data_IF_156709771720
#
_entry.id   IF_156709771720
#
_cell.length_a   1.000
_cell.length_b   1.000
_cell.length_c   1.000
_cell.angle_alpha   90.00
_cell.angle_beta   90.00
_cell.angle_gamma   90.00
#
_symmetry.space_group_name_H-M   'P 1'
#
loop_
_entity.id
_entity.type
_entity.pdbx_description
1 polymer ?
#
# COMPACT_ATOMS: atom_id res chain seq x y z
N UNK A 1 -5.98 4.39 -7.01
CA UNK A 1 -6.37 4.87 -7.76
C UNK A 1 -6.43 6.41 -8.29
N UNK A 2 -6.91 6.81 -9.25
CA UNK A 2 -6.97 8.13 -9.72
C UNK A 2 -8.56 8.63 -9.68
N UNK A 3 -9.04 9.63 -9.78
CA UNK A 3 -10.26 10.03 -9.85
C UNK A 3 -11.24 9.47 -11.14
N UNK A 4 -10.03 8.72 -12.46
CA UNK A 4 -10.57 8.35 -13.72
C UNK A 4 -11.23 7.07 -13.56
N UNK A 5 -10.80 6.12 -12.23
CA UNK A 5 -10.59 5.31 -11.98
C UNK A 5 -9.55 4.25 -12.64
N UNK A 6 -8.09 5.31 -13.19
CA UNK A 6 -7.36 4.36 -13.41
C UNK A 6 -6.66 3.31 -12.67
N UNK A 7 -5.94 2.40 -12.74
CA UNK A 7 -5.51 1.41 -12.08
C UNK A 7 -3.48 1.28 -12.10
N UNK A 8 -3.07 1.68 -11.24
CA UNK A 8 -2.04 1.71 -11.84
C UNK A 8 -1.22 0.45 -10.98
N UNK A 9 -0.29 -0.27 -11.37
CA UNK A 9 0.29 -1.16 -10.60
C UNK A 9 2.18 -1.45 -11.20
N UNK A 10 2.47 -1.48 -9.83
CA UNK A 10 3.91 -1.69 -10.08
C UNK A 10 4.51 -3.33 -10.28
N UNK A 11 4.99 -3.26 -11.74
CA UNK A 11 5.56 -4.44 -11.89
C UNK A 11 7.13 -5.33 -11.54
N UNK A 12 7.07 -5.36 -9.78
CA UNK A 12 8.16 -5.45 -9.10
C UNK A 12 9.37 -6.24 -10.43
N UNK A 13 9.07 -7.31 -10.85
CA UNK A 13 10.21 -7.77 -11.82
C UNK A 13 10.61 -7.22 -13.12
N UNK A 14 9.59 -6.36 -13.04
CA UNK A 14 9.35 -6.12 -15.25
C UNK A 14 10.57 -4.23 -14.50
N UNK A 15 10.39 -4.29 -13.46
CA UNK A 15 10.97 -3.09 -13.30
C UNK A 15 10.26 -1.53 -13.81
N UNK A 16 8.73 -1.84 -13.82
CA UNK A 16 7.75 -0.49 -14.25
C UNK A 16 6.67 -0.32 -13.86
N UNK A 17 5.89 0.45 -14.20
CA UNK A 17 4.55 0.53 -13.52
C UNK A 17 3.99 0.82 -14.98
N UNK A 18 2.78 -0.10 -14.71
CA UNK A 18 1.64 -0.48 -15.94
C UNK A 18 0.43 0.00 -15.24
N UNK A 19 -0.24 1.02 -16.17
CA UNK A 19 -1.46 1.48 -15.81
C UNK A 19 -2.80 0.95 -16.64
N UNK A 20 -4.27 0.94 -16.07
CA UNK A 20 -5.03 0.06 -16.38
C UNK A 20 -6.22 1.13 -16.79
N UNK A 21 -7.34 1.08 -17.19
CA UNK A 21 -8.82 1.14 -16.53
C UNK A 21 -9.33 0.53 -15.58
N UNK A 22 -10.60 0.87 -15.24
CA UNK A 22 -11.36 0.22 -14.29
C UNK A 22 -11.75 -0.82 -14.48
N UNK A 23 -12.38 -1.37 -15.77
CA UNK A 23 -12.18 -2.55 -16.43
C UNK A 23 -11.47 -3.78 -16.76
N UNK A 24 -9.72 -3.25 -16.46
CA UNK A 24 -8.87 -4.12 -16.52
C UNK A 24 -8.18 -3.76 -17.91
N UNK A 25 -8.37 -2.89 -18.82
CA UNK A 25 -7.84 -2.46 -20.01
C UNK A 25 -6.34 -2.60 -20.13
N UNK A 26 -5.71 -2.16 -20.86
CA UNK A 26 -4.35 -1.68 -20.45
C UNK A 26 -4.18 -0.87 -21.33
N UNK A 27 -3.62 0.60 -20.95
CA UNK A 27 -3.64 1.90 -21.41
C UNK A 27 -2.27 2.06 -21.33
N UNK A 28 -1.33 2.19 -20.19
CA UNK A 28 0.33 2.81 -20.68
C UNK A 28 1.05 2.20 -20.13
N UNK A 29 2.27 2.02 -20.09
CA UNK A 29 3.41 1.88 -19.22
C UNK A 29 4.90 2.68 -19.30
N UNK A 30 5.46 2.99 -17.79
CA UNK A 30 6.38 3.53 -18.21
C UNK A 30 7.57 3.51 -17.24
N UNK A 31 8.66 3.60 -17.20
CA UNK A 31 9.95 3.05 -16.77
C UNK A 31 10.35 1.77 -17.10
N UNK A 32 12.03 1.46 -17.39
CA UNK A 32 12.52 0.45 -16.99
C UNK A 32 13.88 0.05 -15.86
N UNK A 33 14.49 -1.23 -16.20
CA UNK A 33 15.21 -1.27 -14.96
C UNK A 33 16.58 -0.12 -15.02
N UNK A 34 16.77 0.11 -13.94
CA UNK A 34 18.00 1.69 -13.74
C UNK A 34 17.88 1.88 -12.92
N UNK A 35 18.29 3.24 -12.36
CA UNK A 35 18.95 3.89 -11.22
C UNK A 35 18.61 5.57 -12.05
N UNK A 36 18.59 5.69 -12.83
CA UNK A 36 18.29 7.20 -13.52
C UNK A 36 16.91 7.39 -13.37
N UNK A 37 16.82 9.07 -13.68
CA UNK A 37 15.23 9.07 -13.23
C UNK A 37 14.40 8.30 -14.16
N UNK A 38 13.16 8.04 -13.82
CA UNK A 38 12.39 7.39 -14.75
C UNK A 38 12.96 5.49 -14.59
N UNK A 39 13.75 5.79 -14.01
CA UNK A 39 14.23 4.20 -14.10
C UNK A 39 14.22 3.46 -12.79
N UNK A 40 13.44 1.98 -12.18
CA UNK A 40 13.05 1.09 -11.12
C UNK A 40 14.21 0.00 -11.02
N UNK A 41 14.52 0.15 -9.44
CA UNK A 41 14.90 -1.24 -9.37
C UNK A 41 13.94 -1.88 -8.40
N UNK A 42 13.17 -2.45 -8.59
CA UNK A 42 12.32 -3.31 -8.08
C UNK A 42 11.29 -2.56 -7.67
N UNK A 43 10.55 -1.84 -7.86
CA UNK A 43 9.25 -0.72 -7.57
C UNK A 43 8.74 -1.59 -6.96
N UNK A 44 7.55 -0.93 -5.70
CA UNK A 44 6.73 -1.49 -4.55
C UNK A 44 5.56 -0.90 -4.41
N UNK A 45 5.39 -0.05 -3.41
CA UNK A 45 4.49 0.98 -3.64
C UNK A 45 4.11 1.97 -4.30
N UNK A 46 3.25 2.19 -4.88
CA UNK A 46 2.69 3.33 -5.55
C UNK A 46 1.20 3.91 -5.06
N UNK A 47 1.18 5.11 -5.14
CA UNK A 47 -0.17 6.05 -4.87
C UNK A 47 -0.26 7.35 -6.22
N UNK A 48 -1.97 7.56 -6.03
CA UNK A 48 -2.16 8.69 -6.79
C UNK A 48 -1.93 9.72 -6.08
N UNK A 49 -1.62 10.74 -6.07
CA UNK A 49 -1.80 12.17 -5.58
C UNK A 49 -3.83 12.79 -6.00
N UNK A 50 -3.85 13.94 -5.50
CA UNK A 50 -4.72 14.22 -5.78
C UNK A 50 -4.84 15.30 -7.06
N UNK A 51 -3.64 15.56 -7.71
CA UNK A 51 -3.71 15.96 -9.08
C UNK A 51 -3.57 14.67 -9.99
N UNK A 52 -3.64 13.72 -9.92
CA UNK A 52 -3.23 12.62 -10.52
C UNK A 52 -1.76 12.40 -10.79
N UNK A 53 -0.97 12.97 -10.04
CA UNK A 53 0.31 12.40 -10.21
C UNK A 53 0.48 10.63 -9.69
N UNK A 54 1.76 10.19 -10.24
CA UNK A 54 1.91 8.77 -9.73
C UNK A 54 3.21 8.45 -8.61
N UNK A 55 3.14 8.49 -7.49
CA UNK A 55 3.91 8.39 -6.54
C UNK A 55 4.67 6.69 -6.41
N UNK A 56 5.76 6.29 -6.58
CA UNK A 56 6.58 5.14 -6.49
C UNK A 56 7.19 5.02 -5.72
N UNK A 57 7.51 4.52 -4.97
CA UNK A 57 8.34 3.30 -4.56
C UNK A 57 9.64 2.45 -5.19
N UNK A 58 10.97 3.00 -4.95
CA UNK A 58 11.69 2.53 -6.05
C UNK A 58 12.76 1.69 -5.51
N UNK A 59 11.87 0.92 -4.77
CA UNK A 59 12.80 -0.09 -3.15
C UNK A 59 14.07 -0.19 -2.88
N UNK A 60 14.65 -0.84 -4.48
CA UNK A 60 15.96 -1.31 -3.94
C UNK A 60 17.01 0.19 -4.74
N UNK A 61 16.37 1.41 -4.87
CA UNK A 61 17.02 2.30 -5.41
C UNK A 61 16.89 3.44 -4.49
N UNK A 62 16.19 2.92 -3.24
CA UNK A 62 16.50 3.43 -1.83
C UNK A 62 15.77 4.58 -1.88
N UNK A 63 14.46 4.95 -2.65
CA UNK A 63 14.15 6.51 -2.79
C UNK A 63 12.54 6.52 -3.53
N UNK A 64 11.54 7.71 -3.28
CA UNK A 64 10.73 7.49 -3.79
C UNK A 64 10.77 8.61 -5.23
N UNK A 65 9.88 8.33 -6.48
CA UNK A 65 10.01 8.78 -7.32
C UNK A 65 8.66 9.35 -7.63
N UNK A 66 8.67 10.57 -8.14
CA UNK A 66 7.20 10.92 -8.53
C UNK A 66 6.90 11.54 -9.96
N UNK A 67 5.91 11.07 -10.50
CA UNK A 67 5.61 10.91 -12.15
C UNK A 67 4.40 11.99 -12.16
N UNK A 68 4.09 12.76 -13.43
CA UNK A 68 2.60 13.15 -14.08
C UNK A 68 1.42 11.63 -14.22
N UNK A 69 -0.05 11.98 -14.43
CA UNK A 69 -0.57 11.18 -15.18
C UNK A 69 -0.44 10.28 -16.21
N UNK A 70 0.86 10.78 -17.11
CA UNK A 70 1.03 10.15 -18.21
C UNK A 70 2.32 9.30 -18.03
N UNK A 71 3.17 9.35 -17.14
CA UNK A 71 4.66 8.84 -16.54
C UNK A 71 5.62 9.66 -17.09
N UNK A 72 5.42 10.56 -17.14
CA UNK A 72 6.63 11.90 -17.36
C UNK A 72 7.26 12.20 -15.89
N UNK A 73 9.01 11.52 -15.78
CA UNK A 73 9.31 12.11 -14.04
C UNK A 73 9.68 13.36 -13.77
N UNK A 74 8.81 13.60 -12.84
CA UNK A 74 8.52 15.34 -12.15
C UNK A 74 9.63 14.98 -10.77
N UNK A 75 9.86 14.32 -10.24
CA UNK A 75 11.15 14.71 -9.03
C UNK A 75 10.86 13.36 -8.68
N UNK A 76 12.10 13.43 -7.41
CA UNK A 76 12.35 12.34 -6.43
C UNK A 76 13.08 12.62 -5.22
N UNK A 77 12.84 11.65 -4.17
CA UNK A 77 13.59 12.52 -2.63
C UNK A 77 13.76 11.30 -2.28
N UNK A 78 14.32 11.16 -0.73
CA UNK A 78 14.59 10.19 -0.31
C UNK A 78 16.00 9.41 0.11
N UNK A 79 17.16 9.83 -0.78
CA UNK A 79 18.52 9.75 -0.43
C UNK A 79 19.32 10.64 -0.03
N UNK A 80 18.64 11.53 0.55
CA UNK A 80 19.05 12.86 1.00
C UNK A 80 19.41 12.29 2.87
N UNK A 81 20.67 12.35 3.27
CA UNK A 81 21.11 12.29 4.73
C UNK A 81 20.86 13.79 5.79
N UNK A 82 19.95 13.90 6.66
CA UNK A 82 19.82 14.75 7.31
C UNK A 82 20.04 14.76 8.86
N UNK A 83 20.12 15.74 9.82
CA UNK A 83 20.26 15.43 11.08
C UNK A 83 19.00 14.68 11.82
N UNK A 84 18.01 15.04 10.80
CA UNK A 84 16.46 14.64 11.72
C UNK A 84 16.09 13.19 10.61
N UNK A 85 16.36 12.57 9.85
CA UNK A 85 16.42 11.74 9.33
C UNK A 85 17.30 10.77 8.61
N UNK A 86 17.67 9.74 8.82
CA UNK A 86 18.23 8.65 7.91
C UNK A 86 17.66 9.26 6.49
N UNK A 87 18.50 8.23 5.38
CA UNK A 87 17.80 8.27 4.09
C UNK A 87 17.14 7.14 4.04
N UNK A 88 16.20 6.73 2.79
CA UNK A 88 15.16 5.58 3.12
C UNK A 88 16.29 4.31 2.75
N UNK A 89 15.78 3.43 3.05
CA UNK A 89 15.94 2.14 3.09
C UNK A 89 15.51 1.06 3.17
N UNK A 90 15.25 0.58 1.62
CA UNK A 90 14.00 -0.48 0.80
C UNK A 90 12.39 0.28 1.19
N UNK A 91 12.24 1.15 0.74
CA UNK A 91 10.42 2.03 0.80
C UNK A 91 10.03 0.79 0.11
N UNK A 92 9.06 0.48 0.94
CA UNK A 92 7.56 -0.76 0.43
C UNK A 92 6.64 0.21 0.06
N UNK A 93 6.11 0.50 1.33
CA UNK A 93 4.13 1.17 1.27
C UNK A 93 4.43 2.31 0.95
N UNK A 94 3.64 2.86 0.25
CA UNK A 94 3.44 4.82 -0.01
C UNK A 94 1.88 4.78 -0.01
N UNK A 95 1.50 5.71 0.59
CA UNK A 95 0.13 6.29 0.71
C UNK A 95 0.38 8.21 1.17
N UNK A 96 -1.22 8.30 0.15
CA UNK A 96 -1.11 9.76 0.29
C UNK A 96 -2.19 10.22 1.91
N UNK A 97 -1.84 11.20 2.51
CA UNK A 97 -3.25 11.92 3.40
C UNK A 97 -3.75 12.58 2.72
N UNK A 98 -5.02 12.61 3.65
CA UNK A 98 -5.78 14.06 3.01
C UNK A 98 -5.31 15.58 2.73
N UNK A 99 -4.10 16.04 3.44
CA UNK A 99 -3.40 17.15 3.30
C UNK A 99 -2.44 16.90 2.11
N UNK A 100 -2.49 15.70 0.99
CA UNK A 100 -1.72 15.44 0.12
C UNK A 100 0.19 15.51 0.64
N UNK A 101 0.32 14.86 1.65
CA UNK A 101 1.29 14.35 2.77
C UNK A 101 1.86 12.95 1.79
N UNK A 102 2.88 12.97 1.38
CA UNK A 102 3.35 11.50 1.11
C UNK A 102 3.74 10.55 2.72
N UNK A 103 3.10 9.50 2.66
CA UNK A 103 3.59 8.59 4.02
C UNK A 103 4.11 7.61 3.07
N UNK A 104 5.52 7.20 3.77
CA UNK A 104 6.05 5.49 2.79
C UNK A 104 6.43 5.49 4.57
N UNK A 105 6.03 3.66 4.08
CA UNK A 105 6.57 2.88 5.28
C UNK A 105 8.27 1.78 4.61
N UNK A 106 9.22 2.48 5.35
CA UNK A 106 10.64 2.39 5.10
C UNK A 106 11.01 1.35 5.67
N UNK A 107 11.01 0.23 5.32
CA UNK A 107 11.41 -1.13 5.94
C UNK A 107 12.60 -1.47 6.77
N UNK A 108 13.56 -1.08 5.61
CA UNK A 108 15.05 -1.27 5.68
C UNK A 108 15.27 -0.18 7.18
N UNK A 109 14.74 0.64 7.68
CA UNK A 109 14.69 1.70 8.70
C UNK A 109 13.91 1.09 9.81
N UNK A 110 12.82 0.40 9.54
CA UNK A 110 11.63 0.01 10.41
C UNK A 110 11.21 1.59 10.78
N UNK A 111 11.20 2.41 9.89
CA UNK A 111 10.25 3.54 10.21
C UNK A 111 9.08 4.62 9.23
N UNK A 112 8.04 4.60 9.57
CA UNK A 112 7.54 5.45 9.08
C UNK A 112 7.69 6.81 8.93
N UNK A 113 7.89 7.29 7.87
CA UNK A 113 8.49 8.65 6.75
C UNK A 113 7.34 9.69 6.45
N UNK A 114 7.19 10.65 6.41
CA UNK A 114 5.86 11.34 6.04
C UNK A 114 7.32 12.79 5.44
N UNK A 115 6.70 13.23 3.81
CA UNK A 115 7.30 13.66 3.06
C UNK A 115 6.10 14.58 3.06
N UNK A 116 6.72 16.03 2.45
CA UNK A 116 5.05 16.94 1.96
C UNK A 116 5.08 16.17 0.45
N UNK A 117 4.12 16.63 -0.51
CA UNK A 117 3.82 16.62 -1.69
C UNK A 117 4.76 17.21 -2.30
N UNK A 118 6.06 17.63 -2.35
CA UNK A 118 6.92 18.18 -3.19
C UNK A 118 8.53 17.17 -2.91
N UNK A 119 8.09 16.42 -1.20
CA UNK A 119 9.13 15.29 -1.25
C UNK A 119 9.65 16.04 -0.07
N UNK A 120 9.87 16.73 0.74
CA UNK A 120 10.50 17.51 1.34
C UNK A 120 10.25 16.88 3.07
N UNK A 121 10.95 16.05 3.77
CA UNK A 121 11.00 15.47 4.96
C UNK A 121 10.13 16.60 5.92
N UNK A 122 9.24 15.92 6.66
CA UNK A 122 7.92 16.38 7.49
C UNK A 122 8.50 16.12 8.67
N UNK A 123 8.41 14.18 8.95
CA UNK A 123 8.58 13.83 10.34
C UNK A 123 8.80 12.12 9.74
N UNK A 124 9.07 11.67 11.50
CA UNK A 124 9.04 10.12 11.35
C UNK A 124 8.89 9.88 12.87
N UNK A 125 8.17 8.55 12.82
CA UNK A 125 8.02 7.57 13.64
C UNK A 125 8.43 6.04 13.58
N UNK A 126 8.15 5.30 14.67
CA UNK A 126 8.75 3.90 14.74
C UNK A 126 10.16 3.63 14.93
N UNK A 127 10.66 2.94 14.01
CA UNK A 127 12.23 2.46 14.77
C UNK A 127 11.80 0.85 15.02
N UNK A 128 13.36 0.14 15.18
CA UNK A 128 13.47 -1.73 15.36
C UNK A 128 12.96 -1.92 16.67
N UNK A 129 12.68 -0.91 17.69
CA UNK A 129 12.24 -1.20 19.03
C UNK A 129 10.85 -1.03 19.11
N UNK A 130 9.82 -1.02 17.75
CA UNK A 130 8.19 -0.96 18.06
C UNK A 130 8.03 -1.44 16.71
N UNK A 131 8.73 -1.54 15.48
CA UNK A 131 7.79 -2.13 14.11
C UNK A 131 8.80 -3.40 14.09
N UNK A 132 8.97 -4.14 13.28
CA UNK A 132 9.65 -5.52 12.84
C UNK A 132 9.70 -5.74 11.48
N UNK A 133 8.48 -4.98 11.20
CA UNK A 133 8.71 -4.75 9.18
C UNK A 133 7.55 -3.95 8.83
N UNK A 134 7.45 -3.39 8.95
CA UNK A 134 5.97 -2.22 8.74
C UNK A 134 6.01 -1.93 7.29
N UNK A 135 4.96 -2.28 6.76
CA UNK A 135 5.11 -2.69 5.22
C UNK A 135 4.18 -1.93 4.59
N UNK A 136 3.10 -1.38 5.43
CA UNK A 136 2.28 -0.15 4.45
C UNK A 136 1.85 0.95 5.97
N UNK A 137 1.17 1.96 5.33
CA UNK A 137 1.30 2.76 6.51
C UNK A 137 -0.19 3.96 5.67
N UNK A 138 -1.16 3.97 6.33
CA UNK A 138 -2.50 5.00 5.44
C UNK A 138 -2.69 6.05 6.78
N UNK A 139 -3.10 6.64 6.75
CA UNK A 139 -3.96 8.04 7.67
C UNK A 139 -5.52 7.77 7.64
N UNK A 140 -5.97 6.94 8.99
CA UNK A 140 -7.27 6.80 9.10
C UNK A 140 -8.12 7.94 9.67
N UNK A 141 -8.74 9.29 9.44
CA UNK A 141 -8.90 10.17 10.34
C UNK A 141 -7.97 10.33 11.24
N UNK A 142 -7.80 10.21 12.27
CA UNK A 142 -6.91 10.88 13.16
C UNK A 142 -5.93 10.45 13.79
N UNK A 143 -5.88 8.73 12.73
CA UNK A 143 -4.97 8.17 13.48
C UNK A 143 -4.25 7.50 11.95
N UNK A 144 -3.03 7.00 12.44
CA UNK A 144 -2.09 6.31 11.52
C UNK A 144 -2.57 4.61 11.88
N UNK A 145 -2.64 4.00 10.54
CA UNK A 145 -2.88 2.51 10.39
C UNK A 145 -1.75 1.52 10.19
N UNK A 146 -0.81 0.91 10.40
CA UNK A 146 0.11 -0.03 9.80
C UNK A 146 0.07 -0.66 9.85
N UNK A 147 0.73 -1.45 8.83
CA UNK A 147 0.30 -3.35 8.93
C UNK A 147 1.86 -3.26 9.10
N UNK A 148 1.90 -4.08 10.69
CA UNK A 148 3.80 -4.84 10.99
C UNK A 148 3.95 -6.06 10.40
N UNK A 149 4.39 -6.10 9.63
CA UNK A 149 4.23 -7.65 8.41
C UNK A 149 4.71 -8.64 9.26
N UNK A 150 5.60 -8.59 9.88
CA UNK A 150 6.33 -9.83 10.94
C UNK A 150 5.82 -10.03 12.19
N UNK A 151 5.22 -8.99 12.63
CA UNK A 151 4.27 -8.94 13.89
C UNK A 151 3.14 -9.48 13.66
N UNK A 152 2.67 -9.80 12.14
CA UNK A 152 1.29 -10.79 11.85
C UNK A 152 0.07 -9.42 12.55
N UNK A 153 0.33 -8.18 12.77
CA UNK A 153 -0.66 -7.38 13.27
C UNK A 153 -0.66 -6.01 12.56
N UNK A 154 -2.10 -5.44 12.18
CA UNK A 154 -2.09 -4.10 12.36
C UNK A 154 -1.91 -3.73 13.49
N UNK A 155 -1.28 -1.74 13.60
CA UNK A 155 -0.94 -1.40 15.00
C UNK A 155 -2.07 0.09 14.31
N UNK A 156 -2.59 0.79 15.34
CA UNK A 156 -2.87 2.11 15.42
C UNK A 156 -1.93 2.62 15.90
N UNK A 157 -2.09 3.99 15.64
CA UNK A 157 -1.00 5.44 16.29
C UNK A 157 -2.11 6.47 15.89
N UNK A 158 -1.55 7.28 17.02
CA UNK A 158 -2.07 8.95 17.25
C UNK A 158 -1.27 9.55 15.78
N UNK A 159 -1.91 10.72 15.69
CA UNK A 159 -1.02 11.58 14.99
C UNK A 159 0.33 12.07 14.82
N UNK A 160 0.92 11.91 16.32
CA UNK A 160 2.27 12.33 16.87
C UNK A 160 2.93 10.77 16.51
N UNK A 161 2.41 10.14 16.03
CA UNK A 161 2.90 8.35 16.20
C UNK A 161 3.05 7.48 17.47
N UNK A 162 2.37 7.74 18.51
CA UNK A 162 2.36 7.35 19.47
C UNK A 162 1.28 6.19 19.71
N UNK A 163 1.60 4.59 20.35
CA UNK A 163 0.79 3.41 20.04
C UNK A 163 -0.81 4.09 20.58
N UNK A 164 -1.37 3.23 20.21
CA UNK A 164 -3.35 3.78 20.66
C UNK A 164 -3.66 1.83 21.23
N UNK A 165 -3.43 1.22 20.06
CA UNK A 165 -4.01 -0.40 20.29
C UNK A 165 -3.16 -1.07 19.01
N UNK A 166 -3.42 -2.43 19.08
CA UNK A 166 -3.39 -3.45 18.28
C UNK A 166 -4.30 -4.36 17.68
N UNK A 167 -4.53 -4.92 16.23
CA UNK A 167 -5.24 -6.65 16.83
C UNK A 167 -4.44 -6.59 15.69
N UNK A 168 -5.20 -7.96 15.21
CA UNK A 168 -3.98 -9.42 15.05
C UNK A 168 -3.51 -10.05 15.61
N UNK A 169 -2.91 -11.36 15.08
CA UNK A 169 -1.83 -12.26 15.77
C UNK A 169 -1.79 -13.18 14.48
N UNK A 170 0.09 -14.15 14.53
CA UNK A 170 -0.33 -15.06 13.91
C UNK A 170 -1.72 -16.25 14.12
N UNK A 171 -1.83 -16.32 12.96
CA UNK A 171 -2.54 -17.35 12.24
C UNK A 171 -3.17 -17.50 11.20
N UNK A 172 -4.53 -18.15 11.20
CA UNK A 172 -5.40 -18.65 9.82
C UNK A 172 -6.62 -18.04 10.64
N UNK A 173 -7.48 -17.96 11.56
CA UNK A 173 -8.49 -17.70 11.39
C UNK A 173 -8.94 -16.45 11.08
N UNK A 174 -10.18 -15.69 11.29
CA UNK A 174 -10.74 -14.85 10.98
C UNK A 174 -10.04 -13.70 12.27
N UNK A 175 -9.87 -12.46 11.36
CA UNK A 175 -9.35 -11.58 12.57
C UNK A 175 -7.44 -11.70 12.51
N UNK A 176 -7.08 -13.21 12.74
CA UNK A 176 -5.54 -13.37 12.95
C UNK A 176 -4.91 -13.46 11.28
N UNK A 177 -3.83 -13.12 11.95
CA UNK A 177 -2.92 -12.52 9.98
C UNK A 177 -1.73 -13.64 9.65
N UNK A 178 -1.45 -13.44 8.81
CA UNK A 178 0.23 -14.41 8.28
C UNK A 178 0.51 -13.25 7.24
N UNK A 179 1.70 -12.52 7.82
CA UNK A 179 2.39 -11.33 7.25
C UNK A 179 1.26 -10.19 6.13
N UNK A 180 0.48 -9.50 6.89
CA UNK A 180 -0.87 -8.80 6.57
C UNK A 180 0.60 -7.55 5.99
N UNK A 181 0.17 -7.49 4.47
CA UNK A 181 0.77 -6.33 3.53
C UNK A 181 0.02 -5.36 3.63
N UNK A 182 -0.38 -4.85 2.21
CA UNK A 182 -1.19 -3.56 1.65
C UNK A 182 -2.81 -3.06 2.45
N UNK A 183 -2.50 -1.84 3.05
CA UNK A 183 -4.02 -1.44 3.42
C UNK A 183 -4.90 -0.38 2.52
N UNK A 184 -5.73 -0.72 2.55
CA UNK A 184 -6.83 0.71 1.96
C UNK A 184 -8.24 0.63 2.97
N UNK A 185 -8.87 1.72 2.32
CA UNK A 185 -10.24 1.73 3.19
C UNK A 185 -11.07 1.89 1.53
N UNK A 186 -12.19 1.46 2.58
CA UNK A 186 -13.42 1.32 0.92
C UNK A 186 -14.31 2.10 1.65
N UNK A 187 -14.94 2.54 0.40
CA UNK A 187 -16.22 3.34 0.50
C UNK A 187 -17.45 3.79 1.81
N UNK A 188 -17.22 2.10 2.67
CA UNK A 188 -18.07 2.21 4.02
C UNK A 188 -17.39 2.55 4.60
N UNK A 189 -15.92 3.09 4.80
CA UNK A 189 -14.51 3.23 5.85
C UNK A 189 -14.25 2.14 6.58
N UNK A 190 -14.33 1.07 6.07
CA UNK A 190 -13.52 -0.20 6.55
C UNK A 190 -12.35 -0.57 6.12
N UNK A 191 -11.52 -0.99 6.96
CA UNK A 191 -10.17 -1.31 6.69
C UNK A 191 -10.37 -2.96 5.93
N UNK A 192 -9.64 -2.27 4.75
CA UNK A 192 -9.30 -3.76 3.84
C UNK A 192 -7.85 -4.23 4.00
N UNK A 193 -7.69 -5.49 4.00
CA UNK A 193 -6.31 -5.56 4.71
C UNK A 193 -5.80 -6.92 3.56
N UNK A 194 -4.45 -7.05 3.13
CA UNK A 194 -4.23 -8.08 2.45
C UNK A 194 -3.49 -8.91 2.91
N UNK A 195 -4.00 -10.00 3.77
CA UNK A 195 -3.21 -11.30 4.48
C UNK A 195 -2.62 -12.54 3.70
N UNK A 196 -1.84 -11.59 3.36
CA UNK A 196 -0.55 -12.28 2.14
C UNK A 196 -0.67 -13.73 2.14
N UNK A 197 0.10 -14.05 3.22
CA UNK A 197 0.85 -15.24 3.68
C UNK A 197 -0.45 -16.16 3.83
N UNK A 198 -1.60 -15.66 3.94
CA UNK A 198 -3.24 -16.56 3.97
C UNK A 198 -3.54 -16.80 2.75
N UNK A 199 -3.32 -15.84 1.47
CA UNK A 199 -3.48 -15.73 0.37
C UNK A 199 -5.20 -15.35 0.45
N UNK A 200 -5.73 -14.30 1.24
CA UNK A 200 -6.91 -13.76 1.26
C UNK A 200 -6.74 -12.10 1.57
N UNK A 201 -7.62 -11.85 1.77
CA UNK A 201 -8.26 -9.96 2.15
C UNK A 201 -9.08 -10.35 3.17
N UNK A 202 -8.82 -9.52 4.35
CA UNK A 202 -9.65 -9.42 5.47
C UNK A 202 -10.67 -7.81 5.50
N UNK A 203 -11.38 -8.39 5.41
CA UNK A 203 -12.12 -6.47 5.23
C UNK A 203 -12.66 -5.93 7.26
N UNK A 204 -12.15 -5.09 8.13
CA UNK A 204 -12.67 -4.39 9.35
C UNK A 204 -12.89 -3.61 9.52
N UNK A 205 -14.00 -3.33 10.50
CA UNK A 205 -14.73 -2.12 11.11
C UNK A 205 -13.17 -1.04 11.48
N UNK A 206 -12.98 -0.21 11.34
CA UNK A 206 -11.61 1.05 12.13
C UNK A 206 -11.16 0.60 13.60
N UNK A 207 -11.91 -0.07 14.36
CA UNK A 207 -12.33 -0.70 15.81
C UNK A 207 -11.12 -2.09 15.70
N UNK A 208 -11.03 -2.66 14.44
CA UNK A 208 -9.96 -3.76 14.49
C UNK A 208 -11.25 -5.16 14.70
N UNK A 209 -12.57 -4.52 14.53
CA UNK A 209 -13.67 -5.51 14.72
C UNK A 209 -13.65 -6.69 13.00
N UNK A 210 -13.55 -7.84 13.05
CA UNK A 210 -13.52 -8.34 11.91
C UNK A 210 -15.02 -8.46 11.36
N UNK A 211 -15.21 -8.26 10.02
CA UNK A 211 -16.28 -8.10 9.30
C UNK A 211 -16.80 -9.25 8.32
N UNK A 212 -15.62 -9.50 6.83
CA UNK A 212 -15.50 -10.73 6.23
C UNK A 212 -14.49 -10.77 5.91
N UNK A 213 -14.35 -11.91 4.38
CA UNK A 213 -13.13 -12.13 4.06
C UNK A 213 -13.50 -12.43 2.73
N UNK A 214 -12.19 -12.20 1.67
CA UNK A 214 -12.66 -13.09 0.35
C UNK A 214 -10.90 -13.68 -0.50
N UNK A 215 -11.30 -14.23 -0.92
CA UNK A 215 -10.31 -14.72 -1.57
C UNK A 215 -9.58 -16.43 -0.62
N UNK A 216 -9.14 -17.34 -1.54
CA UNK A 216 -8.74 -18.72 -1.23
C UNK A 216 -7.62 -18.80 -1.72
N UNK A 217 -6.43 -19.73 -1.03
CA UNK A 217 -5.17 -20.49 -2.13
C UNK A 217 -5.84 -20.91 -3.04
N UNK A 218 -5.30 -20.74 -4.58
CA UNK A 218 -5.29 -20.81 -5.90
C UNK A 218 -4.73 -20.15 -6.64
N UNK A 219 -5.12 -20.45 -8.14
CA UNK A 219 -5.01 -19.91 -9.54
C UNK A 219 -5.75 -19.89 -10.50
N UNK A 220 -7.14 -20.06 -10.05
CA UNK A 220 -8.87 -19.79 -10.26
C UNK A 220 -9.36 -18.05 -10.30
N UNK A 221 -10.25 -18.32 -10.90
CA UNK A 221 -11.00 -17.14 -10.39
C UNK A 221 -11.39 -17.06 -8.90
N UNK A 222 -11.34 -15.60 -8.28
CA UNK A 222 -11.60 -15.61 -6.62
C UNK A 222 -10.36 -16.16 -5.90
N UNK A 223 -9.76 -17.25 -6.52
CA UNK A 223 -8.71 -17.77 -5.98
C UNK A 223 -7.44 -16.83 -5.99
N UNK A 224 -6.75 -16.58 -5.06
CA UNK A 224 -5.18 -15.79 -4.33
C UNK A 224 -4.29 -16.54 -4.26
N UNK A 225 -3.15 -15.75 -4.51
CA UNK A 225 -1.64 -16.04 -4.41
C UNK A 225 -0.65 -15.17 -3.88
N UNK A 226 -0.53 -15.15 -2.74
CA UNK A 226 0.16 -14.03 -2.10
C UNK A 226 -0.59 -12.68 -2.85
N UNK A 227 -1.79 -12.19 -1.96
CA UNK A 227 -1.81 -11.12 -2.54
C UNK A 227 -1.21 -9.98 -1.75
N UNK A 228 -0.53 -9.11 -2.84
CA UNK A 228 -0.10 -8.06 -2.36
C UNK A 228 -0.46 -6.46 -1.68
N UNK A 229 -1.31 -6.06 -2.92
CA UNK A 229 -2.04 -5.15 -2.45
C UNK A 229 -3.59 -5.24 -3.07
N UNK A 230 -4.32 -3.95 -2.45
CA UNK A 230 -6.35 -3.94 -2.87
C UNK A 230 -6.13 -2.81 -2.94
N UNK A 231 -7.12 -2.23 -3.78
CA UNK A 231 -7.76 -0.60 -3.51
C UNK A 231 -9.02 -0.81 -4.10
N UNK A 232 -9.51 0.45 -4.00
CA UNK A 232 -11.19 0.22 -4.12
C UNK A 232 -11.49 1.28 -5.28
N UNK A 233 -12.52 0.97 -6.13
CA UNK A 233 -12.63 1.53 -7.68
C UNK A 233 -13.73 2.24 -6.60
N UNK A 234 -13.88 3.76 -7.76
CA UNK A 234 -15.47 4.17 -7.68
C UNK A 234 -16.83 3.82 -7.14
N UNK A 235 -17.12 2.51 -7.81
CA UNK A 235 -18.15 1.76 -8.04
C UNK A 235 -18.32 0.99 -6.61
N UNK A 236 -17.45 0.97 -6.47
CA UNK A 236 -17.02 -0.22 -4.64
C UNK A 236 -16.24 -1.15 -4.88
N UNK A 237 -16.23 -1.54 -6.45
CA UNK A 237 -15.49 -2.96 -6.30
C UNK A 237 -14.07 -2.72 -6.19
N UNK A 238 -13.22 -3.68 -5.47
CA UNK A 238 -12.35 -4.21 -5.13
C UNK A 238 -11.18 -4.68 -6.33
N UNK A 239 -10.00 -3.82 -6.37
CA UNK A 239 -8.80 -4.62 -7.07
C UNK A 239 -8.01 -5.12 -6.32
N UNK A 240 -7.36 -6.19 -6.79
CA UNK A 240 -6.24 -7.01 -5.60
C UNK A 240 -5.58 -7.60 -6.92
N UNK A 241 -4.40 -6.94 -6.30
CA UNK A 241 -2.75 -7.78 -7.16
C UNK A 241 -2.74 -9.07 -6.78
N UNK A 242 -3.04 -10.06 -7.29
CA UNK A 242 -2.39 -11.18 -7.15
C UNK A 242 -1.02 -11.59 -7.32
N UNK A 243 -0.45 -11.58 -6.47
CA UNK A 243 1.26 -11.06 -6.85
C UNK A 243 1.77 -12.61 -7.38
N UNK A 244 1.96 -13.67 -6.73
CA UNK A 244 2.47 -15.34 -7.29
C UNK A 244 1.34 -15.55 -8.54
N UNK A 245 0.29 -14.97 -9.00
CA UNK A 245 -0.23 -15.18 -10.08
C UNK A 245 -0.22 -14.27 -10.95
N UNK A 246 0.80 -13.55 -10.48
CA UNK A 246 0.91 -12.36 -11.39
C UNK A 246 0.03 -11.62 -12.49
N UNK A 247 -1.14 -11.08 -11.56
CA UNK A 247 -2.24 -10.58 -12.32
C UNK A 247 -3.22 -9.94 -11.34
N UNK A 248 -3.82 -9.35 -12.29
CA UNK A 248 -5.07 -8.49 -10.99
C UNK A 248 -6.29 -8.62 -11.22
N UNK A 249 -6.96 -8.90 -9.70
CA UNK A 249 -8.10 -9.49 -10.07
C UNK A 249 -9.15 -8.67 -9.66
N UNK A 250 -10.64 -8.17 -10.19
CA UNK A 250 -11.09 -7.06 -9.55
C UNK A 250 -12.71 -7.89 -8.94
N UNK A 251 -12.68 -8.44 -7.59
CA UNK A 251 -14.02 -7.86 -7.10
C UNK A 251 -15.12 -7.60 -7.11
N UNK A 252 -16.46 -8.16 -7.27
CA UNK A 252 -17.75 -7.40 -6.87
C UNK A 252 -17.76 -6.81 -5.71
N UNK A 253 -18.32 -5.67 -5.34
CA UNK A 253 -18.75 -5.02 -3.90
C UNK A 253 -19.58 -6.03 -3.14
N UNK A 254 -18.41 -5.94 -2.18
CA UNK A 254 -19.38 -7.30 -0.64
C UNK A 254 -20.57 -6.97 -0.97
N UNK A 255 -22.11 -7.45 -1.93
CA UNK A 255 -22.93 -6.84 -0.92
C UNK A 255 -22.91 -7.22 0.31
N UNK A 256 -24.05 -6.49 0.65
CA UNK A 256 -24.59 -6.45 2.24
C UNK A 256 -25.18 -8.29 2.62
N UNK A 257 -24.40 -8.98 2.74
CA UNK A 257 -25.32 -10.41 3.58
C UNK A 257 -26.08 -9.76 4.38
N UNK A 258 -27.06 -9.16 4.59
CA UNK A 258 -28.36 -8.39 5.07
C UNK A 258 -28.22 -9.58 6.32
N UNK A 259 -27.94 -8.92 7.47
CA UNK A 259 -28.07 -9.46 8.68
C UNK A 259 -29.68 -9.83 8.76
N UNK A 260 -30.24 -10.97 8.84
CA UNK A 260 -31.31 -11.30 8.91
C UNK A 260 -31.41 -12.06 10.69
#
# INVERSE_FOLDING_TARGET
>A
MNDRDEIAVTEYCNHRVSVFSSDGTYLRSFGKKGKRNGEFQYPTGIAFDSSGNIVVADNDNHRVQIFDGNGNFLSKFGKEKSRDHPPLNCPEGVSINGNGDIIVADTGTQLIMIFSSSGEYLRKFGGPDFFLNPYHCIQLGQYFVVSDCNNHSIKILNLEGKFISKFGKEGNRDGEFNKPRYLSVNKQGLLVVCDSGNNRVQVFEPSGKFVTKFGSKGSGVGELKHPNSAANLSDGRIVVCDGDNHRIQIFDQMCDTTLV
#
